data_IF_788655076776
#
_entry.id   IF_788655076776
#
_cell.length_a   1.000
_cell.length_b   1.000
_cell.length_c   1.000
_cell.angle_alpha   90.00
_cell.angle_beta   90.00
_cell.angle_gamma   90.00
#
_symmetry.space_group_name_H-M   'P 1'
#
loop_
_entity.id
_entity.type
_entity.pdbx_description
1 polymer ?
#
# COMPACT_ATOMS: atom_id res chain seq x y z
N UNK A 1 -56.59 -37.61 11.60
CA UNK A 1 -54.79 -37.04 11.20
C UNK A 1 -55.00 -36.26 10.40
N UNK A 2 -54.45 -34.96 10.47
CA UNK A 2 -54.52 -34.35 9.15
C UNK A 2 -53.25 -33.74 9.10
N UNK A 3 -52.98 -33.88 7.85
CA UNK A 3 -51.88 -34.12 7.08
C UNK A 3 -50.86 -32.60 7.04
N UNK A 4 -49.92 -32.19 7.55
CA UNK A 4 -49.10 -30.82 7.41
C UNK A 4 -47.94 -30.93 6.65
N UNK A 5 -48.58 -30.44 5.18
CA UNK A 5 -47.42 -30.22 4.00
C UNK A 5 -45.69 -29.50 4.97
N UNK A 6 -44.94 -30.46 4.74
CA UNK A 6 -43.65 -30.01 4.75
C UNK A 6 -42.77 -28.86 3.47
N UNK A 7 -42.99 -27.58 4.44
CA UNK A 7 -42.53 -26.21 3.53
C UNK A 7 -40.98 -26.71 3.26
N UNK A 8 -40.79 -27.04 1.84
CA UNK A 8 -39.08 -26.98 1.65
C UNK A 8 -39.05 -25.50 1.53
N UNK A 9 -37.83 -25.10 2.16
CA UNK A 9 -37.09 -23.76 1.83
C UNK A 9 -36.52 -24.44 0.53
N UNK A 10 -37.25 -23.52 -0.28
CA UNK A 10 -36.17 -23.49 -1.75
C UNK A 10 -34.77 -22.46 -1.03
N UNK A 11 -33.43 -22.72 -1.14
CA UNK A 11 -32.17 -22.04 -0.77
C UNK A 11 -32.35 -21.11 -2.04
N UNK A 12 -32.76 -19.72 -2.09
CA UNK A 12 -32.52 -18.70 -3.24
C UNK A 12 -30.94 -18.91 -3.49
N UNK A 13 -30.27 -19.49 -4.61
CA UNK A 13 -29.05 -19.46 -4.97
C UNK A 13 -29.07 -17.89 -6.04
N UNK A 14 -29.03 -16.77 -5.29
CA UNK A 14 -27.86 -15.61 -5.79
C UNK A 14 -27.15 -16.21 -6.72
N UNK A 15 -27.23 -15.91 -8.06
CA UNK A 15 -26.17 -16.01 -9.04
C UNK A 15 -26.07 -14.78 -8.82
N UNK A 16 -24.85 -14.44 -7.46
CA UNK A 16 -23.33 -13.31 -7.15
C UNK A 16 -22.58 -13.89 -8.51
N UNK A 17 -22.92 -12.78 -9.43
CA UNK A 17 -21.82 -12.65 -10.95
C UNK A 17 -20.21 -12.58 -10.08
N UNK A 18 -19.19 -13.43 -9.67
CA UNK A 18 -17.99 -13.12 -9.19
C UNK A 18 -17.30 -12.00 -9.95
N UNK A 19 -16.77 -11.00 -9.47
CA UNK A 19 -15.97 -9.46 -9.60
C UNK A 19 -14.45 -10.12 -9.83
N UNK A 20 -14.31 -10.02 -11.06
CA UNK A 20 -12.45 -10.29 -11.36
C UNK A 20 -11.73 -9.49 -11.03
N UNK A 21 -10.56 -9.59 -10.23
CA UNK A 21 -9.82 -8.73 -9.74
C UNK A 21 -8.44 -8.71 -10.19
N UNK A 22 -7.71 -7.93 -10.62
CA UNK A 22 -6.12 -7.82 -10.95
C UNK A 22 -5.17 -7.94 -10.34
N UNK A 23 -4.35 -8.08 -9.49
CA UNK A 23 -3.28 -7.34 -8.49
C UNK A 23 -2.12 -7.67 -9.34
N UNK A 24 -1.84 -5.86 -9.50
CA UNK A 24 -0.72 -5.92 -9.67
C UNK A 24 0.82 -5.78 -9.01
N UNK A 25 2.13 -6.41 -8.66
CA UNK A 25 3.02 -6.54 -8.13
C UNK A 25 2.58 -7.29 -7.39
N UNK A 26 2.36 -7.83 -7.42
CA UNK A 26 2.01 -9.35 -6.93
C UNK A 26 2.83 -9.68 -5.60
N UNK A 27 3.74 -10.25 -5.83
CA UNK A 27 4.66 -10.72 -5.31
C UNK A 27 5.66 -9.73 -4.51
N UNK A 28 5.05 -8.40 -4.21
CA UNK A 28 5.50 -6.99 -3.20
C UNK A 28 4.74 -7.69 -2.17
N UNK A 29 5.08 -6.49 -0.90
CA UNK A 29 4.71 -6.66 0.40
C UNK A 29 3.32 -6.47 0.15
N UNK A 30 2.69 -5.38 0.05
CA UNK A 30 1.08 -5.32 -0.37
C UNK A 30 0.60 -6.19 -0.75
N UNK A 31 0.91 -7.05 -2.43
CA UNK A 31 0.36 -7.82 -2.90
C UNK A 31 -0.03 -8.93 -2.47
N UNK A 32 0.92 -9.38 -1.76
CA UNK A 32 0.84 -10.64 -0.63
C UNK A 32 0.04 -10.63 0.36
N UNK A 33 0.12 -9.80 1.00
CA UNK A 33 -1.22 -9.07 1.96
C UNK A 33 -2.61 -9.33 1.16
N UNK A 34 -2.35 -8.96 -0.09
CA UNK A 34 -3.89 -8.43 -0.62
C UNK A 34 -4.33 -10.28 -1.23
N UNK A 35 -3.41 -11.33 -1.16
CA UNK A 35 -3.48 -12.41 -1.88
C UNK A 35 -3.82 -13.23 -0.32
N UNK A 36 -3.27 -12.93 0.69
CA UNK A 36 -3.47 -13.28 2.17
C UNK A 36 -5.16 -13.36 2.70
N UNK A 37 -5.74 -12.15 2.14
CA UNK A 37 -6.89 -11.70 2.59
C UNK A 37 -8.08 -11.97 1.54
N UNK A 38 -7.46 -12.40 0.29
CA UNK A 38 -8.45 -12.64 -0.62
C UNK A 38 -8.70 -13.67 -0.74
N UNK A 39 -7.43 -15.05 -0.21
CA UNK A 39 -7.87 -16.41 -0.30
C UNK A 39 -9.12 -16.73 0.13
N UNK A 40 -9.41 -17.95 -0.12
CA UNK A 40 -11.16 -18.69 0.15
C UNK A 40 -12.20 -17.48 -0.62
N UNK A 41 -12.19 -16.49 -0.62
CA UNK A 41 -13.39 -15.77 -1.06
C UNK A 41 -13.82 -15.97 -2.20
N UNK A 42 -15.03 -16.41 -2.13
CA UNK A 42 -15.94 -16.75 -3.49
C UNK A 42 -16.21 -16.22 -4.33
N UNK A 43 -16.48 -14.53 -3.42
CA UNK A 43 -17.19 -13.29 -4.08
C UNK A 43 -16.00 -13.23 -5.58
N UNK A 44 -14.77 -13.11 -5.23
CA UNK A 44 -13.78 -12.65 -6.38
C UNK A 44 -12.89 -13.96 -6.81
N UNK A 45 -12.87 -13.29 -8.50
CA UNK A 45 -11.91 -14.33 -9.03
C UNK A 45 -11.05 -13.25 -9.13
N UNK A 46 -9.48 -13.73 -8.39
CA UNK A 46 -8.49 -13.01 -8.43
C UNK A 46 -7.26 -13.72 -9.38
N UNK A 47 -6.79 -12.31 -10.00
CA UNK A 47 -5.14 -12.64 -11.10
C UNK A 47 -4.17 -12.03 -10.59
N UNK A 48 -3.22 -12.42 -10.01
CA UNK A 48 -2.08 -12.43 -9.31
C UNK A 48 -0.54 -11.71 -10.12
N UNK A 49 -0.50 -10.44 -10.66
CA UNK A 49 0.74 -10.74 -11.35
C UNK A 49 1.85 -9.54 -11.13
N UNK A 50 2.94 -9.94 -11.48
CA UNK A 50 3.98 -9.48 -11.30
C UNK A 50 4.59 -9.16 -13.09
N UNK A 51 6.11 -8.83 -12.93
CA UNK A 51 6.69 -8.33 -14.10
C UNK A 51 6.48 -9.55 -15.30
N UNK A 52 7.14 -10.85 -14.93
CA UNK A 52 6.83 -12.44 -15.47
C UNK A 52 5.88 -12.23 -15.97
N UNK A 53 4.22 -12.20 -15.34
CA UNK A 53 3.40 -12.95 -15.80
C UNK A 53 2.54 -11.27 -16.44
N UNK A 54 2.98 -10.83 -16.08
CA UNK A 54 2.31 -8.97 -16.73
C UNK A 54 3.02 -7.97 -16.85
N UNK A 55 3.86 -7.68 -17.65
CA UNK A 55 4.61 -6.38 -17.45
C UNK A 55 3.47 -4.82 -17.79
N UNK A 56 3.61 -4.72 -16.47
CA UNK A 56 2.57 -3.27 -16.42
C UNK A 56 2.87 -1.65 -17.81
N UNK A 57 4.20 -1.85 -18.16
CA UNK A 57 5.03 -1.06 -18.92
C UNK A 57 4.32 -1.50 -20.31
N UNK A 58 4.19 -2.68 -20.75
CA UNK A 58 3.95 -2.96 -22.20
C UNK A 58 2.41 -2.57 -22.15
N UNK A 59 1.92 -1.71 -23.29
CA UNK A 59 0.52 -1.15 -23.04
C UNK A 59 -0.26 -1.94 -23.26
N UNK A 60 0.04 -2.66 -24.74
CA UNK A 60 -0.46 -3.56 -25.46
C UNK A 60 -0.89 -5.20 -24.75
N UNK A 61 0.25 -5.42 -23.79
CA UNK A 61 0.21 -6.68 -23.44
C UNK A 61 -1.18 -6.40 -22.16
N UNK A 62 -0.92 -5.30 -21.15
CA UNK A 62 -1.97 -4.93 -20.75
C UNK A 62 -3.34 -4.55 -20.90
N UNK A 63 -3.64 -3.77 -22.09
CA UNK A 63 -4.75 -4.26 -22.78
C UNK A 63 -5.82 -4.99 -22.97
N UNK A 64 -4.75 -6.08 -23.76
CA UNK A 64 -5.41 -7.09 -23.98
C UNK A 64 -6.03 -8.12 -22.89
N UNK A 65 -5.06 -8.61 -21.53
CA UNK A 65 -5.00 -9.28 -20.01
C UNK A 65 -6.69 -8.75 -19.86
N UNK A 66 -6.22 -7.67 -19.55
CA UNK A 66 -7.71 -6.58 -18.80
C UNK A 66 -9.21 -6.76 -20.06
N UNK A 67 -8.82 -6.89 -20.92
CA UNK A 67 -9.88 -6.79 -21.89
C UNK A 67 -10.24 -8.63 -21.77
N UNK A 68 -9.34 -9.44 -22.36
CA UNK A 68 -9.93 -10.96 -22.05
C UNK A 68 -10.17 -11.50 -21.10
N UNK A 69 -9.60 -11.34 -19.63
CA UNK A 69 -10.12 -11.58 -17.92
C UNK A 69 -11.41 -10.84 -18.24
N UNK A 70 -11.74 -10.15 -18.35
CA UNK A 70 -12.80 -8.84 -18.35
C UNK A 70 -12.81 -8.39 -16.78
N UNK A 71 -11.84 -8.11 -16.42
CA UNK A 71 -10.91 -7.40 -15.08
C UNK A 71 -12.13 -6.37 -14.51
N UNK A 72 -12.76 -6.31 -13.47
CA UNK A 72 -13.48 -5.61 -13.12
C UNK A 72 -13.24 -4.46 -11.90
N UNK A 73 -12.12 -4.68 -11.11
CA UNK A 73 -11.07 -3.96 -10.70
C UNK A 73 -9.56 -4.78 -10.56
N UNK A 74 -8.87 -3.42 -10.75
CA UNK A 74 -7.47 -3.30 -10.53
C UNK A 74 -6.81 -2.95 -9.34
N UNK A 75 -6.11 -3.78 -8.37
CA UNK A 75 -5.05 -3.67 -7.29
C UNK A 75 -4.44 -2.85 -7.88
N UNK A 76 -3.39 -1.75 -8.01
CA UNK A 76 -2.21 -1.35 -8.48
C UNK A 76 -0.90 -1.55 -7.58
N UNK A 77 -0.33 -2.28 -7.47
CA UNK A 77 0.49 -2.40 -5.70
C UNK A 77 2.27 -2.58 -6.39
N UNK A 78 2.13 -2.45 -7.68
CA UNK A 78 3.52 -2.35 -8.54
C UNK A 78 4.14 -1.18 -8.30
N UNK A 79 5.18 -0.74 -8.00
CA UNK A 79 5.89 0.70 -8.09
C UNK A 79 7.37 0.46 -7.91
N UNK A 80 8.17 1.09 -8.24
CA UNK A 80 9.65 1.21 -8.04
C UNK A 80 9.44 2.36 -7.08
N UNK A 81 9.94 1.62 -5.65
CA UNK A 81 10.11 1.55 -4.35
C UNK A 81 11.44 2.33 -3.80
N UNK A 82 12.94 2.06 -4.53
CA UNK A 82 14.09 2.16 -3.81
C UNK A 82 14.26 3.87 -4.37
N UNK A 83 13.81 4.92 -3.38
CA UNK A 83 13.72 6.08 -3.57
C UNK A 83 15.14 6.64 -3.47
N UNK A 84 16.13 5.92 -2.94
CA UNK A 84 17.60 6.80 -3.55
C UNK A 84 17.95 6.18 -4.57
N UNK A 85 18.04 5.29 -4.98
CA UNK A 85 17.84 4.74 -6.43
C UNK A 85 17.30 5.42 -7.87
N UNK A 86 16.12 5.50 -7.40
CA UNK A 86 15.74 6.44 -8.24
C UNK A 86 16.45 7.79 -8.88
N UNK A 87 17.25 8.41 -7.80
CA UNK A 87 17.67 9.57 -8.37
C UNK A 87 18.55 9.12 -9.65
N UNK A 88 19.08 8.20 -10.04
CA UNK A 88 20.31 7.32 -10.38
C UNK A 88 19.47 7.14 -11.92
N UNK A 89 18.22 6.20 -11.63
CA UNK A 89 17.47 5.59 -12.59
C UNK A 89 15.64 6.41 -12.63
N UNK A 90 16.07 7.85 -13.02
CA UNK A 90 15.17 8.25 -13.17
C UNK A 90 14.09 7.44 -14.50
N UNK A 91 14.36 7.27 -15.35
CA UNK A 91 13.53 6.70 -16.69
C UNK A 91 12.64 5.81 -16.20
N UNK A 92 13.72 4.65 -15.16
CA UNK A 92 13.09 3.42 -14.84
C UNK A 92 11.73 3.86 -14.13
N UNK A 93 12.36 4.60 -12.80
CA UNK A 93 11.01 5.37 -12.27
C UNK A 93 9.94 5.68 -12.79
N UNK A 94 10.42 6.45 -13.79
CA UNK A 94 8.90 7.02 -14.58
C UNK A 94 8.26 5.80 -14.98
N UNK A 95 8.95 4.93 -16.52
CA UNK A 95 8.14 4.38 -16.47
C UNK A 95 7.31 3.48 -15.49
N UNK A 96 7.55 2.80 -14.27
CA UNK A 96 7.01 1.97 -13.07
C UNK A 96 6.02 2.97 -13.12
N UNK A 97 6.34 3.90 -12.28
CA UNK A 97 5.48 5.00 -11.37
C UNK A 97 4.46 5.60 -11.98
N UNK A 98 4.91 6.12 -13.65
CA UNK A 98 3.59 7.03 -14.46
C UNK A 98 3.38 6.15 -15.61
N UNK A 99 4.13 5.88 -16.68
CA UNK A 99 3.75 5.28 -18.04
C UNK A 99 2.80 4.45 -17.53
N UNK A 100 3.50 3.59 -16.83
CA UNK A 100 2.58 2.01 -16.26
C UNK A 100 1.44 2.18 -15.49
N UNK A 101 1.06 3.37 -14.84
CA UNK A 101 0.14 3.56 -13.93
C UNK A 101 -0.84 4.50 -15.53
N UNK A 102 -0.47 4.83 -16.45
CA UNK A 102 -1.06 5.30 -17.59
C UNK A 102 -2.00 4.37 -18.14
N UNK A 103 -0.87 3.04 -18.89
CA UNK A 103 -1.08 2.13 -19.36
C UNK A 103 -2.62 1.39 -18.76
N UNK A 104 -2.12 1.02 -17.25
CA UNK A 104 -3.49 0.64 -16.64
C UNK A 104 -4.73 1.43 -16.49
N UNK A 105 -4.75 2.38 -16.33
CA UNK A 105 -5.61 3.69 -16.18
C UNK A 105 -6.37 3.98 -17.67
N UNK A 106 -5.49 3.48 -18.99
CA UNK A 106 -6.10 3.35 -20.35
C UNK A 106 -6.76 2.39 -20.26
N UNK A 107 -6.30 1.40 -20.30
CA UNK A 107 -6.84 0.13 -20.23
C UNK A 107 -7.75 -0.25 -19.28
N UNK A 108 -7.96 0.15 -18.31
CA UNK A 108 -9.62 0.25 -17.33
C UNK A 108 -10.61 1.50 -17.84
N UNK A 109 -10.30 2.32 -18.51
CA UNK A 109 -11.24 3.19 -19.12
C UNK A 109 -12.07 2.40 -20.37
N UNK A 110 -11.49 1.53 -21.25
CA UNK A 110 -12.06 0.74 -22.02
C UNK A 110 -12.54 -0.73 -21.75
N UNK A 111 -12.11 -1.11 -20.84
CA UNK A 111 -13.16 -2.51 -19.99
C UNK A 111 -13.86 -1.86 -19.07
N UNK A 112 -14.27 -0.60 -18.44
CA UNK A 112 -14.58 -0.06 -17.57
C UNK A 112 -14.44 -0.55 -16.31
N UNK A 113 -13.46 -1.13 -16.30
CA UNK A 113 -13.07 -1.69 -14.54
C UNK A 113 -12.45 -0.18 -13.59
N UNK A 114 -12.81 -0.43 -12.58
CA UNK A 114 -12.05 0.57 -11.53
C UNK A 114 -10.72 0.40 -11.25
N UNK A 115 -9.70 1.38 -10.74
CA UNK A 115 -8.40 1.08 -10.31
C UNK A 115 -8.25 2.02 -9.12
N UNK A 116 -7.48 0.86 -8.33
CA UNK A 116 -7.16 1.44 -6.80
C UNK A 116 -5.79 1.37 -7.29
N UNK A 117 -5.04 2.62 -6.95
CA UNK A 117 -3.67 2.72 -6.91
C UNK A 117 -3.03 2.71 -5.55
N UNK A 118 -2.16 2.68 -5.22
CA UNK A 118 -1.04 2.87 -4.31
C UNK A 118 -0.12 3.58 -4.50
N UNK A 119 0.02 5.14 -3.75
CA UNK A 119 0.78 6.16 -3.46
C UNK A 119 1.62 6.63 -2.84
N UNK A 120 2.35 7.66 -2.47
CA UNK A 120 3.05 8.19 -1.23
C UNK A 120 2.72 9.25 -0.57
N UNK A 121 2.83 9.06 0.62
CA UNK A 121 3.41 10.33 1.34
C UNK A 121 4.44 11.42 0.86
N UNK A 122 5.42 10.89 -0.40
CA UNK A 122 6.29 11.44 -0.83
C UNK A 122 6.12 12.29 -2.17
N UNK A 123 4.77 12.75 -2.08
CA UNK A 123 4.22 13.70 -3.27
C UNK A 123 4.23 15.26 -2.37
N UNK A 124 4.35 15.33 -0.98
CA UNK A 124 4.29 16.73 -0.11
C UNK A 124 5.72 16.39 -0.29
N UNK A 125 6.36 17.68 0.33
CA UNK A 125 7.20 18.47 0.65
C UNK A 125 8.39 18.24 2.31
N UNK A 126 7.14 18.25 2.67
CA UNK A 126 7.78 17.53 4.43
C UNK A 126 7.77 19.04 5.21
N UNK A 127 7.08 19.66 4.58
CA UNK A 127 7.83 21.11 5.93
C UNK A 127 6.58 21.63 6.67
N UNK A 128 5.54 20.58 6.51
CA UNK A 128 3.83 21.03 7.44
C UNK A 128 4.47 20.56 9.24
N UNK A 129 3.83 21.13 9.81
CA UNK A 129 3.45 21.25 11.15
C UNK A 129 2.40 20.09 11.78
N UNK A 130 1.53 19.87 10.80
CA UNK A 130 0.13 19.45 11.36
C UNK A 130 0.10 18.37 9.58
N UNK A 131 -0.62 17.05 9.88
CA UNK A 131 -0.77 15.95 9.50
C UNK A 131 -1.61 16.62 7.72
N UNK A 132 -0.97 16.16 6.69
CA UNK A 132 -1.23 16.33 5.64
C UNK A 132 -2.84 15.81 5.55
N UNK A 133 -3.72 16.70 4.32
CA UNK A 133 -4.66 16.28 4.24
C UNK A 133 -4.90 16.02 2.49
N UNK A 134 -6.12 15.30 2.15
CA UNK A 134 -5.50 15.20 0.70
C UNK A 134 -5.73 16.35 -0.67
N UNK A 135 -6.09 17.37 -0.08
CA UNK A 135 -6.57 18.93 -0.23
C UNK A 135 -5.16 19.46 -0.29
N UNK A 136 -4.47 19.13 0.55
CA UNK A 136 -2.62 20.16 0.58
C UNK A 136 -2.10 20.17 -0.80
N UNK A 137 -1.34 20.86 -0.95
CA UNK A 137 -0.49 21.42 -2.07
C UNK A 137 0.80 20.07 -2.16
N UNK A 138 0.83 19.46 -3.50
CA UNK A 138 1.66 18.75 -3.11
C UNK A 138 3.01 19.41 -3.98
N UNK A 139 4.09 18.56 -3.62
CA UNK A 139 5.07 19.45 -3.88
C UNK A 139 6.47 18.61 -3.11
N UNK A 140 6.99 17.48 -4.47
CA UNK A 140 7.41 16.14 -4.36
C UNK A 140 9.16 17.02 -4.57
N UNK A 141 10.01 16.67 -3.17
CA UNK A 141 11.50 16.78 -3.39
C UNK A 141 12.50 15.81 -3.91
N UNK A 142 12.08 14.60 -4.60
CA UNK A 142 12.69 13.19 -4.92
C UNK A 142 11.71 13.46 -6.43
N UNK A 143 12.82 12.11 -7.21
CA UNK A 143 12.65 11.49 -8.28
C UNK A 143 11.44 10.19 -7.87
N UNK A 144 11.16 9.98 -7.05
CA UNK A 144 10.26 9.08 -6.29
C UNK A 144 8.75 9.32 -5.82
N UNK A 145 9.06 10.76 -5.59
CA UNK A 145 7.70 11.58 -5.28
C UNK A 145 7.16 12.12 -6.51
N UNK A 146 7.83 12.91 -7.27
CA UNK A 146 7.91 13.33 -8.44
C UNK A 146 7.13 11.82 -9.29
N UNK A 147 7.68 11.15 -10.02
CA UNK A 147 7.05 10.20 -11.03
C UNK A 147 5.71 9.04 -10.14
N UNK A 148 5.51 8.90 -8.81
CA UNK A 148 4.37 9.06 -8.37
C UNK A 148 3.16 9.94 -8.13
N UNK A 149 3.84 10.88 -8.65
CA UNK A 149 2.44 11.90 -8.17
C UNK A 149 2.03 11.93 -10.00
N UNK A 150 2.85 12.16 -10.60
CA UNK A 150 2.27 11.82 -12.40
C UNK A 150 1.90 11.12 -12.18
N UNK A 151 2.26 9.69 -12.30
CA UNK A 151 1.04 8.57 -11.86
C UNK A 151 -0.37 8.73 -11.20
N UNK A 152 -0.47 9.81 -10.22
CA UNK A 152 -1.49 9.79 -9.36
C UNK A 152 -2.67 10.59 -10.82
N UNK A 153 -2.05 11.72 -11.52
CA UNK A 153 -2.48 12.85 -11.91
C UNK A 153 -2.74 12.31 -13.63
N UNK A 154 -2.62 11.38 -14.09
CA UNK A 154 -2.13 10.83 -15.37
C UNK A 154 -3.41 9.84 -15.25
N UNK A 155 -3.76 9.27 -14.24
CA UNK A 155 -4.99 7.93 -13.43
C UNK A 155 -5.92 8.72 -13.31
N UNK A 156 -5.90 10.02 -12.77
CA UNK A 156 -7.18 10.97 -12.47
C UNK A 156 -7.84 11.50 -13.61
N UNK A 157 -6.90 12.07 -14.79
CA UNK A 157 -6.98 12.38 -15.98
C UNK A 157 -8.34 10.99 -16.59
N UNK A 158 -7.75 10.03 -16.70
CA UNK A 158 -8.29 8.82 -17.76
C UNK A 158 -9.20 8.75 -17.42
N UNK A 159 -9.38 8.45 -16.03
CA UNK A 159 -10.55 7.96 -15.02
C UNK A 159 -11.03 8.51 -13.71
N UNK A 160 -11.64 9.42 -14.60
CA UNK A 160 -11.83 10.14 -13.65
C UNK A 160 -13.01 9.79 -12.17
N UNK A 161 -13.93 9.22 -12.94
CA UNK A 161 -14.98 8.61 -11.77
C UNK A 161 -14.04 6.94 -11.26
N UNK A 162 -13.85 6.91 -12.28
CA UNK A 162 -13.64 4.75 -11.66
C UNK A 162 -12.08 5.22 -11.30
N UNK A 163 -11.77 5.72 -10.45
CA UNK A 163 -9.92 5.96 -9.64
C UNK A 163 -10.28 5.62 -7.79
N UNK A 164 -9.74 5.35 -7.53
CA UNK A 164 -8.89 5.49 -5.73
C UNK A 164 -7.53 5.66 -5.64
N UNK A 165 -7.31 6.51 -5.31
CA UNK A 165 -5.31 6.34 -5.17
C UNK A 165 -5.38 6.80 -3.72
N UNK A 166 -4.86 5.84 -2.84
CA UNK A 166 -4.44 5.84 -1.69
C UNK A 166 -2.66 5.82 -1.36
N UNK A 167 -2.11 7.61 -0.35
CA UNK A 167 -1.44 7.67 -0.15
C UNK A 167 -1.11 6.64 1.41
N UNK A 168 0.02 6.25 1.07
CA UNK A 168 0.55 5.88 1.95
C UNK A 168 1.84 5.94 2.73
N UNK A 169 2.54 5.84 4.11
CA UNK A 169 3.81 5.64 4.02
C UNK A 169 4.17 4.76 5.52
N UNK A 170 5.89 4.46 5.20
CA UNK A 170 6.66 3.53 5.69
C UNK A 170 5.97 1.96 6.00
N UNK A 171 5.80 1.79 4.20
CA UNK A 171 4.87 0.39 4.80
C UNK A 171 5.87 -0.59 4.62
N UNK A 172 5.23 -1.83 5.64
CA UNK A 172 6.43 -3.02 6.14
C UNK A 172 5.24 -4.18 6.08
N UNK A 173 5.91 -5.16 6.39
CA UNK A 173 5.23 -6.80 6.19
C UNK A 173 6.02 -7.84 6.64
N UNK A 174 5.46 -8.99 6.61
CA UNK A 174 6.10 -10.17 6.39
C UNK A 174 6.91 -10.47 5.65
N UNK A 175 6.05 -9.91 4.17
CA UNK A 175 6.83 -10.38 3.05
C UNK A 175 7.86 -9.42 2.84
N UNK A 176 9.02 -9.73 1.72
CA UNK A 176 9.73 -8.98 0.84
C UNK A 176 10.71 -8.46 1.70
N UNK A 177 11.18 -7.10 1.62
CA UNK A 177 12.40 -6.11 2.17
C UNK A 177 11.80 -5.44 2.58
N UNK A 178 12.00 -4.60 3.80
CA UNK A 178 11.99 -3.69 4.60
C UNK A 178 12.57 -3.34 6.00
N UNK A 179 12.16 -2.06 6.49
CA UNK A 179 12.52 -1.41 7.53
C UNK A 179 12.78 -2.35 8.75
N UNK A 180 11.37 -2.84 9.11
CA UNK A 180 11.42 -3.92 10.36
C UNK A 180 12.31 -4.99 10.63
N UNK A 181 12.50 -5.56 9.21
CA UNK A 181 13.32 -6.86 9.10
C UNK A 181 14.44 -6.48 8.99
N UNK A 182 14.85 -5.04 8.16
CA UNK A 182 16.37 -5.04 8.35
C UNK A 182 17.01 -4.70 10.00
N UNK A 183 15.90 -3.59 10.64
CA UNK A 183 15.95 -3.45 12.27
C UNK A 183 15.99 -4.92 12.78
N UNK A 184 15.16 -5.63 12.66
CA UNK A 184 15.37 -7.20 13.47
C UNK A 184 16.82 -8.04 13.34
N UNK A 185 16.90 -7.81 11.90
CA UNK A 185 18.29 -8.13 11.26
C UNK A 185 19.81 -7.68 12.08
N UNK A 186 19.86 -6.34 11.97
CA UNK A 186 20.59 -5.53 12.64
C UNK A 186 20.85 -5.58 14.22
N UNK A 187 19.95 -5.69 14.59
CA UNK A 187 19.68 -5.31 16.14
C UNK A 187 19.80 -6.57 16.71
N UNK A 188 20.24 -8.19 15.92
CA UNK A 188 21.02 -9.29 16.29
C UNK A 188 21.98 -9.32 16.13
N UNK A 189 23.08 -8.52 15.05
CA UNK A 189 24.35 -8.76 14.67
C UNK A 189 24.92 -7.52 14.90
N UNK A 190 24.24 -6.42 15.51
CA UNK A 190 25.47 -5.12 15.87
C UNK A 190 25.33 -5.00 17.12
N UNK A 191 26.30 -3.96 17.75
CA UNK A 191 26.03 -3.67 19.38
C UNK A 191 25.72 -2.51 19.28
N UNK A 192 25.72 -1.31 18.10
CA UNK A 192 24.79 -0.33 18.20
C UNK A 192 24.29 0.21 16.48
N UNK A 193 23.42 0.91 16.59
CA UNK A 193 22.54 1.44 15.41
C UNK A 193 22.49 2.91 15.46
N UNK A 194 23.04 3.64 14.62
CA UNK A 194 22.71 4.57 14.39
C UNK A 194 21.57 5.09 13.56
N UNK A 195 20.23 5.86 14.51
CA UNK A 195 18.80 6.04 13.28
C UNK A 195 18.37 7.63 13.62
N UNK A 196 17.84 7.86 12.41
CA UNK A 196 17.28 9.42 12.33
C UNK A 196 16.33 9.86 13.30
N UNK A 197 16.06 10.50 13.88
CA UNK A 197 15.26 11.05 15.08
C UNK A 197 14.47 12.32 14.83
N UNK A 198 14.67 12.61 13.71
CA UNK A 198 14.60 14.53 13.12
C UNK A 198 13.63 13.93 11.97
N UNK A 199 13.21 13.20 11.33
CA UNK A 199 11.83 12.51 10.21
C UNK A 199 11.16 11.86 10.98
N UNK A 200 9.40 12.40 11.13
CA UNK A 200 8.16 12.07 11.94
C UNK A 200 7.22 11.91 10.88
N UNK A 201 6.72 10.51 10.82
CA UNK A 201 5.79 10.19 10.18
C UNK A 201 4.92 8.88 10.84
N UNK A 202 4.72 7.91 9.97
CA UNK A 202 3.51 7.18 10.98
C UNK A 202 3.84 5.60 9.72
N UNK A 203 4.09 4.09 10.25
CA UNK A 203 4.71 2.98 10.05
C UNK A 203 2.75 2.75 9.50
N UNK A 204 3.33 1.89 8.39
CA UNK A 204 1.93 0.85 7.85
C UNK A 204 2.13 -0.28 7.94
N UNK A 205 1.16 -0.96 8.34
CA UNK A 205 1.34 -2.50 8.22
C UNK A 205 0.94 -2.99 7.17
N UNK A 206 0.82 -3.86 5.70
CA UNK A 206 0.72 -4.09 4.80
C UNK A 206 -1.03 -4.78 4.75
N UNK A 207 -0.90 -5.14 6.10
CA UNK A 207 -2.27 -6.16 6.29
C UNK A 207 -3.37 -5.29 6.36
N UNK A 208 -2.94 -4.55 7.06
CA UNK A 208 -4.21 -3.16 7.38
C UNK A 208 -4.35 -2.40 6.32
N UNK A 209 -3.15 -2.09 5.79
CA UNK A 209 -3.95 -1.47 4.08
C UNK A 209 -4.93 -2.57 3.16
N UNK A 210 -3.62 -3.70 3.13
CA UNK A 210 -4.96 -4.33 2.56
C UNK A 210 -5.98 -5.02 2.53
N UNK A 211 -6.24 -4.92 4.74
CA UNK A 211 -7.79 -4.96 4.59
C UNK A 211 -8.89 -3.79 4.24
N UNK A 212 -7.69 -2.81 4.17
CA UNK A 212 -8.94 -1.16 3.86
C UNK A 212 -9.19 -1.49 2.87
N UNK A 213 -8.40 -1.88 1.87
CA UNK A 213 -8.54 -2.03 0.39
C UNK A 213 -9.84 -3.09 0.01
N UNK A 214 -9.74 -4.02 0.89
CA UNK A 214 -10.66 -5.26 1.07
C UNK A 214 -12.47 -5.01 1.46
N UNK A 215 -11.99 -4.06 2.29
CA UNK A 215 -13.30 -3.14 2.72
C UNK A 215 -13.81 -2.54 1.71
N UNK A 216 -12.88 -1.23 0.72
CA UNK A 216 -13.23 -0.69 -0.33
C UNK A 216 -13.99 -1.47 -1.39
N UNK A 217 -13.74 -2.60 -1.96
CA UNK A 217 -13.71 -3.42 -2.86
C UNK A 217 -15.20 -4.33 -2.71
N UNK A 218 -15.53 -4.34 -1.34
CA UNK A 218 -16.64 -5.47 -0.73
C UNK A 218 -18.16 -4.08 -1.02
N UNK A 219 -17.56 -2.83 -0.71
CA UNK A 219 -18.36 -1.87 -0.12
C UNK A 219 -19.25 -1.40 -1.43
N UNK A 220 -20.65 -1.17 -1.18
CA UNK A 220 -21.25 -0.72 -2.55
C UNK A 220 -21.39 0.74 -2.62
N UNK A 221 -20.34 1.24 -1.80
CA UNK A 221 -19.69 2.69 -2.28
C UNK A 221 -18.71 2.82 -2.88
N UNK A 222 -18.92 3.46 -4.19
CA UNK A 222 -17.50 3.81 -4.98
C UNK A 222 -17.50 5.24 -5.09
N UNK A 223 -16.74 5.68 -4.29
CA UNK A 223 -16.59 7.57 -4.44
C UNK A 223 -15.23 7.77 -4.83
N UNK A 224 -14.81 7.95 -5.85
CA UNK A 224 -13.35 8.15 -6.40
C UNK A 224 -12.72 9.77 -5.62
N UNK A 225 -11.63 9.71 -5.93
CA UNK A 225 -10.57 10.24 -5.95
C UNK A 225 -9.56 10.07 -4.86
N UNK A 226 -8.88 10.71 -3.91
CA UNK A 226 -7.45 10.35 -3.26
C UNK A 226 -7.93 10.41 -1.41
N UNK A 227 -6.95 9.50 -1.20
CA UNK A 227 -7.37 9.28 0.35
C UNK A 227 -5.74 9.05 0.66
N UNK A 228 -5.74 9.05 2.20
CA UNK A 228 -4.94 8.82 3.23
C UNK A 228 -5.15 7.69 4.16
N UNK A 229 -4.19 6.50 3.90
CA UNK A 229 -3.94 5.46 4.58
C UNK A 229 -2.42 5.17 5.15
N UNK A 230 -2.36 5.15 6.66
CA UNK A 230 -1.57 4.39 7.34
C UNK A 230 -1.84 4.41 9.09
N UNK A 231 -1.10 3.34 9.67
CA UNK A 231 -1.86 3.03 11.04
C UNK A 231 -1.65 4.21 11.84
N UNK A 232 -2.53 4.52 13.04
CA UNK A 232 -2.88 5.68 13.97
C UNK A 232 -1.35 5.71 14.17
N UNK A 233 -1.20 6.65 15.11
CA UNK A 233 -0.20 7.26 15.93
C UNK A 233 1.08 7.78 14.74
N UNK A 234 2.08 8.45 15.78
CA UNK A 234 3.33 9.23 14.67
C UNK A 234 4.25 8.50 15.69
N UNK A 235 5.42 8.20 14.61
CA UNK A 235 7.28 8.21 15.46
C UNK A 235 7.93 8.64 14.58
N UNK A 236 9.53 8.89 15.29
CA UNK A 236 10.37 8.98 13.97
C UNK A 236 10.94 7.80 13.77
N UNK A 237 11.85 7.51 12.86
CA UNK A 237 12.86 6.15 13.02
C UNK A 237 13.28 5.85 13.76
N UNK A 238 13.76 6.70 14.55
CA UNK A 238 14.48 5.95 16.23
C UNK A 238 13.34 5.21 17.04
N UNK A 239 12.58 6.19 17.02
CA UNK A 239 11.24 5.69 18.27
C UNK A 239 10.67 3.97 17.25
N UNK A 240 10.60 4.29 15.80
CA UNK A 240 9.98 3.11 15.15
C UNK A 240 11.07 2.05 15.65
N UNK A 241 12.65 2.08 15.39
CA UNK A 241 14.07 0.82 16.26
C UNK A 241 13.90 0.63 17.00
N UNK A 242 13.88 1.40 18.21
CA UNK A 242 13.59 0.86 19.86
C UNK A 242 12.13 0.46 20.00
N UNK A 243 10.86 0.41 19.39
CA UNK A 243 9.91 0.31 19.36
C UNK A 243 10.16 -1.87 19.20
N UNK A 244 10.47 -1.95 17.72
CA UNK A 244 11.02 -2.90 16.87
C UNK A 244 11.91 -4.08 17.72
N UNK A 245 12.88 -3.33 18.53
CA UNK A 245 13.73 -3.79 18.95
C UNK A 245 13.21 -4.20 21.12
N UNK A 246 12.04 -3.71 21.14
CA UNK A 246 11.65 -4.18 22.81
C UNK A 246 10.65 -4.75 22.63
N UNK A 247 9.99 -5.28 21.15
CA UNK A 247 8.81 -6.57 21.06
C UNK A 247 9.29 -7.55 20.43
N UNK A 248 10.40 -7.58 20.22
CA UNK A 248 11.37 -8.25 19.64
C UNK A 248 12.63 -9.26 20.40
N UNK A 249 12.92 -8.27 21.99
CA UNK A 249 12.92 -8.86 22.76
C UNK A 249 14.67 -8.26 22.82
N UNK A 250 15.46 -7.76 22.02
CA UNK A 250 16.38 -7.58 21.92
C UNK A 250 17.36 -6.41 22.54
N UNK A 251 18.19 -7.34 23.43
CA UNK A 251 18.37 -6.01 24.22
C UNK A 251 20.03 -5.39 24.22
N UNK A 252 20.30 -6.37 23.52
CA UNK A 252 22.40 -6.20 23.21
C UNK A 252 22.75 -5.30 22.26
N UNK A 253 21.66 -4.39 21.57
CA UNK A 253 22.00 -3.11 20.65
C UNK A 253 21.86 -2.27 20.98
N UNK A 254 22.90 -1.30 21.10
CA UNK A 254 22.44 0.25 21.39
C UNK A 254 21.34 1.05 20.34
N UNK A 255 20.55 1.72 20.43
CA UNK A 255 19.94 2.64 19.33
C UNK A 255 20.08 3.71 19.94
N UNK A 256 21.21 4.42 19.28
CA UNK A 256 21.78 6.06 19.21
C UNK A 256 20.92 6.59 18.06
N UNK A 257 19.90 8.48 18.90
CA UNK A 257 19.40 8.66 17.47
C UNK A 257 20.93 9.81 17.15
N UNK A 258 20.58 10.22 15.93
CA UNK A 258 21.00 10.88 15.06
C UNK A 258 20.14 12.04 14.11
N UNK A 259 20.62 13.10 13.61
CA UNK A 259 20.17 14.18 12.34
C UNK A 259 20.40 13.60 11.50
N UNK A 260 18.83 14.10 10.19
CA UNK A 260 19.07 13.91 8.88
C UNK A 260 20.80 13.92 8.45
N UNK A 261 20.92 15.21 9.22
CA UNK A 261 21.99 15.61 8.41
C UNK A 261 23.37 14.81 8.52
N UNK A 262 23.41 14.26 10.00
CA UNK A 262 24.36 12.90 10.01
C UNK A 262 24.30 11.30 9.10
N UNK A 263 22.92 11.47 8.47
CA UNK A 263 22.48 10.35 7.73
C UNK A 263 22.84 10.40 5.80
N UNK A 264 23.93 10.13 5.50
CA UNK A 264 23.77 10.80 3.97
C UNK A 264 22.85 9.88 3.04
N UNK A 265 22.33 10.28 2.39
CA UNK A 265 21.43 9.60 1.79
C UNK A 265 20.88 10.85 -0.02
N UNK A 266 20.99 10.01 -1.14
CA UNK A 266 21.13 10.84 -2.37
C UNK A 266 19.63 11.34 -2.46
N UNK A 267 18.26 10.71 -2.43
CA UNK A 267 17.21 11.27 -2.15
C UNK A 267 16.90 12.44 -0.81
N UNK A 268 15.89 13.33 -0.56
CA UNK A 268 15.52 14.34 0.21
C UNK A 268 14.50 13.31 0.60
N UNK A 269 14.57 13.14 1.93
CA UNK A 269 13.64 12.63 2.80
C UNK A 269 12.92 13.57 3.41
N UNK A 270 11.48 13.74 3.41
CA UNK A 270 10.57 14.40 4.47
C UNK A 270 10.95 14.41 5.56
N UNK A 271 10.86 15.84 6.20
CA UNK A 271 11.16 16.08 7.66
C UNK A 271 9.70 15.69 8.26
N UNK A 272 8.49 15.81 7.69
CA UNK A 272 7.46 15.79 8.47
C UNK A 272 6.11 14.71 7.12
N UNK A 273 5.96 13.44 7.22
CA UNK A 273 5.50 13.04 6.27
C UNK A 273 4.02 12.12 7.41
N UNK A 274 3.65 13.05 8.32
CA UNK A 274 1.85 12.48 8.92
C UNK A 274 1.09 12.86 7.62
N UNK A 275 -0.05 11.91 7.68
CA UNK A 275 -1.14 11.83 6.58
C UNK A 275 -2.30 11.74 7.62
N UNK A 276 -3.12 12.97 7.68
CA UNK A 276 -4.37 12.86 8.00
C UNK A 276 -5.55 11.83 7.19
N UNK A 277 -6.41 11.23 7.87
CA UNK A 277 -6.75 9.59 7.61
C UNK A 277 -8.31 9.77 7.67
N UNK A 278 -8.40 11.29 7.81
CA UNK A 278 -10.09 11.39 8.44
C UNK A 278 -11.26 10.98 7.30
N UNK A 279 -10.81 11.56 5.99
CA UNK A 279 -11.93 11.27 4.88
C UNK A 279 -11.78 9.60 4.70
N UNK A 280 -10.83 8.64 4.43
CA UNK A 280 -11.01 7.23 4.66
C UNK A 280 -12.15 6.71 5.39
N UNK A 281 -12.26 6.92 6.85
CA UNK A 281 -12.77 6.68 7.99
C UNK A 281 -14.31 7.12 8.01
N UNK A 282 -14.36 8.63 7.28
CA UNK A 282 -15.47 8.89 7.35
C UNK A 282 -16.52 8.26 6.14
N UNK A 283 -15.60 8.33 5.35
CA UNK A 283 -16.50 7.63 3.76
C UNK A 283 -16.87 6.45 4.06
N UNK A 284 -15.69 5.44 4.48
CA UNK A 284 -15.66 3.88 4.05
C UNK A 284 -16.27 2.80 5.74
N UNK A 285 -16.09 3.92 6.59
CA UNK A 285 -16.24 3.46 8.32
C UNK A 285 -14.76 2.33 8.61
N UNK A 286 -14.23 2.84 8.20
CA UNK A 286 -12.43 1.63 7.83
C UNK A 286 -12.14 2.35 9.87
N UNK A 287 -11.97 1.29 10.72
CA UNK A 287 -11.20 1.84 11.56
C UNK A 287 -9.84 0.95 11.41
N UNK A 288 -8.86 1.88 11.86
CA UNK A 288 -7.09 2.11 11.23
C UNK A 288 -6.59 1.79 12.82
N UNK A 289 -6.30 0.43 12.81
CA UNK A 289 -5.26 0.07 14.17
C UNK A 289 -3.62 1.19 14.50
N UNK A 290 -4.19 1.06 15.82
CA UNK A 290 -2.66 1.59 16.31
C UNK A 290 -1.48 0.99 15.73
N UNK A 291 -0.27 1.92 15.37
CA UNK A 291 0.74 1.66 14.79
C UNK A 291 1.53 0.35 15.51
N UNK A 292 2.21 0.64 16.66
CA UNK A 292 2.69 -0.48 18.06
C UNK A 292 1.54 -1.69 17.77
N UNK A 293 0.34 -1.80 17.86
CA UNK A 293 -0.43 -3.12 17.86
C UNK A 293 -0.37 -3.71 16.40
N UNK A 294 -0.29 -3.01 15.53
CA UNK A 294 -0.01 -3.74 14.20
C UNK A 294 1.14 -4.36 13.90
N UNK A 295 2.08 -3.54 14.55
CA UNK A 295 3.98 -3.74 14.32
C UNK A 295 3.92 -5.47 15.61
N UNK A 296 3.56 -5.14 16.51
CA UNK A 296 3.49 -6.49 17.08
C UNK A 296 2.79 -7.43 17.05
N UNK A 297 1.69 -7.43 15.88
CA UNK A 297 0.92 -8.48 15.33
C UNK A 297 2.49 -9.27 14.30
N UNK A 298 2.31 -8.23 13.09
CA UNK A 298 3.77 -8.63 12.41
C UNK A 298 4.88 -9.09 12.49
N UNK A 299 5.80 -8.78 13.90
CA UNK A 299 6.36 -9.61 14.16
C UNK A 299 6.64 -11.37 15.17
N UNK A 300 5.06 -10.68 15.20
CA UNK A 300 4.63 -12.17 16.40
C UNK A 300 4.36 -13.14 14.58
N UNK A 301 3.74 -13.04 13.91
CA UNK A 301 3.68 -13.33 12.41
C UNK A 301 5.37 -14.37 12.02
N UNK A 302 6.05 -12.88 11.89
CA UNK A 302 7.62 -13.07 11.43
C UNK A 302 8.32 -14.48 12.24
N UNK A 303 7.89 -14.60 13.64
CA UNK A 303 8.52 -15.36 14.61
C UNK A 303 7.72 -16.76 14.39
N UNK A 304 6.51 -16.97 13.71
CA UNK A 304 6.08 -18.12 13.87
C UNK A 304 6.04 -18.94 12.54
N UNK A 305 6.60 -18.07 11.30
CA UNK A 305 6.88 -18.12 10.22
C UNK A 305 8.63 -19.26 10.38
N UNK A 306 9.46 -18.89 11.41
CA UNK A 306 10.64 -19.01 11.38
C UNK A 306 10.50 -20.43 12.37
N UNK A 307 9.75 -21.22 12.94
CA UNK A 307 9.43 -22.32 13.57
C UNK A 307 9.12 -23.38 12.61
#
# INVERSE_FOLDING_TARGET
MKNVPYLTTRKKTSNHMQLNILITGSNGQLGNEMRKILKGNDSFNTFYTDIEELDISNRNVVEEFIITNKIDYIINCAAYTAVDLAEDNIEIARTINHMAVENLGIAAHKAKAKVIHVSTDYVFDGTSCHPYSEEDSTNPQSVYGTTKLDGEKVLAKIIPNDHIIIRTAWLYSIYGKNFVKTMLNLGKTKDCLNVVTDQIGTPTYAGDLANAIYQIISSEKWIPGIYHFTNEGVCSWYDFTKTIHKIAGITNCIVQPISTEEYPSKAKRPAYSVLNKSKIKQIYGIKIPYWVDSLEKCINELNQDLK
#
